data_IF_893952318391
#
_entry.id   IF_893952318391
#
_cell.length_a   1.000
_cell.length_b   1.000
_cell.length_c   1.000
_cell.angle_alpha   90.00
_cell.angle_beta   90.00
_cell.angle_gamma   90.00
#
_symmetry.space_group_name_H-M   'P 1'
#
loop_
_entity.id
_entity.type
_entity.pdbx_description
1 polymer ?
#
# COMPACT_ATOMS: atom_id res chain seq x y z
N UNK A 1 29.90 4.93 -11.74
CA UNK A 1 28.34 5.17 -12.52
C UNK A 1 27.39 5.19 -10.97
N UNK A 2 26.99 6.44 -10.92
CA UNK A 2 26.30 6.64 -9.33
C UNK A 2 24.94 6.41 -9.83
N UNK A 3 24.52 5.48 -9.52
CA UNK A 3 22.62 5.03 -9.57
C UNK A 3 22.07 6.27 -8.89
N UNK A 4 21.53 6.95 -9.93
CA UNK A 4 20.36 7.72 -9.18
C UNK A 4 19.25 7.38 -8.95
N UNK A 5 18.85 6.84 -7.62
CA UNK A 5 17.83 6.27 -7.42
C UNK A 5 16.19 7.25 -7.88
N UNK A 6 15.40 6.81 -8.17
CA UNK A 6 13.93 7.28 -8.54
C UNK A 6 13.85 7.80 -7.25
N UNK A 7 12.85 9.19 -7.13
CA UNK A 7 12.27 9.32 -5.76
C UNK A 7 11.07 8.71 -5.31
N UNK A 8 10.99 8.36 -4.24
CA UNK A 8 10.41 7.40 -3.82
C UNK A 8 11.04 5.74 -3.55
N UNK A 9 11.79 5.82 -4.10
CA UNK A 9 12.81 4.44 -3.87
C UNK A 9 12.42 4.32 -2.86
N UNK A 10 12.24 3.07 -1.89
CA UNK A 10 12.73 2.73 -0.25
C UNK A 10 13.75 2.63 -0.04
N UNK A 11 14.78 1.97 -0.39
CA UNK A 11 16.17 2.37 0.02
C UNK A 11 16.36 3.86 0.00
N UNK A 12 16.20 4.54 -0.38
CA UNK A 12 16.10 6.51 0.10
C UNK A 12 15.41 6.42 1.74
N UNK A 13 14.68 5.42 2.14
CA UNK A 13 13.91 5.89 3.81
C UNK A 13 14.80 4.80 4.65
N UNK A 14 15.61 4.31 4.05
CA UNK A 14 16.41 2.95 5.19
C UNK A 14 17.59 3.92 5.58
N UNK A 15 17.72 3.98 6.82
CA UNK A 15 18.68 4.36 7.63
C UNK A 15 19.50 3.17 7.93
N UNK A 16 20.85 3.54 7.64
CA UNK A 16 22.12 2.31 8.08
C UNK A 16 22.45 2.15 8.89
N UNK A 17 22.00 1.10 9.67
CA UNK A 17 22.54 0.37 10.44
C UNK A 17 21.67 -0.07 11.71
N UNK A 18 19.88 0.18 11.30
CA UNK A 18 18.92 -0.22 12.08
C UNK A 18 18.80 -2.03 11.85
N UNK A 19 19.22 -2.95 12.81
CA UNK A 19 18.35 -4.08 12.27
C UNK A 19 16.79 -4.48 12.77
N UNK A 20 15.88 -4.08 11.57
CA UNK A 20 14.48 -4.07 11.18
C UNK A 20 14.34 -5.44 11.72
N UNK A 21 13.80 -5.93 12.87
CA UNK A 21 12.70 -6.51 13.65
C UNK A 21 11.65 -7.18 12.89
N UNK A 22 11.00 -6.07 11.67
CA UNK A 22 10.52 -6.74 10.23
C UNK A 22 10.80 -5.77 9.05
N UNK A 23 11.99 -5.90 8.37
CA UNK A 23 12.32 -5.74 7.26
C UNK A 23 11.26 -5.25 6.05
N UNK A 24 10.15 -6.27 6.03
CA UNK A 24 9.41 -6.18 5.25
C UNK A 24 8.00 -4.82 5.15
N UNK A 25 8.20 -5.21 6.57
CA UNK A 25 6.75 -4.12 7.33
C UNK A 25 7.32 -2.79 7.14
N UNK A 26 8.63 -2.60 7.44
CA UNK A 26 9.52 -0.97 6.96
C UNK A 26 9.33 -0.74 5.96
N UNK A 27 9.90 -1.78 4.47
CA UNK A 27 9.75 -0.98 3.29
C UNK A 27 8.39 -0.88 3.09
N UNK A 28 7.21 -1.79 3.70
CA UNK A 28 6.00 -1.35 2.70
C UNK A 28 5.45 -0.34 3.39
N UNK A 29 5.89 0.23 4.85
CA UNK A 29 5.43 1.90 5.63
C UNK A 29 6.58 2.66 4.29
N UNK A 30 7.75 2.68 3.80
CA UNK A 30 8.12 3.75 3.19
C UNK A 30 7.53 3.54 2.13
N UNK A 31 7.18 2.65 1.23
CA UNK A 31 6.63 2.65 -0.14
C UNK A 31 5.31 3.29 0.11
N UNK A 32 4.20 3.44 0.94
CA UNK A 32 2.85 3.71 0.89
C UNK A 32 3.48 5.52 1.43
N UNK A 33 4.56 5.67 2.10
CA UNK A 33 4.54 7.02 2.15
C UNK A 33 5.17 8.32 0.87
N UNK A 34 6.18 7.08 -0.12
CA UNK A 34 6.92 7.81 -1.26
C UNK A 34 5.44 7.68 -2.31
N UNK A 35 4.67 6.68 -2.13
CA UNK A 35 3.68 6.70 -2.87
C UNK A 35 2.31 7.92 -2.64
N UNK A 36 2.18 8.09 -1.36
CA UNK A 36 1.09 9.08 -0.65
C UNK A 36 2.03 10.53 -1.71
N UNK A 37 2.86 10.76 -1.50
CA UNK A 37 3.72 11.96 -1.65
C UNK A 37 3.78 12.33 -2.97
N UNK A 38 3.97 11.29 -3.80
CA UNK A 38 3.63 11.41 -5.56
C UNK A 38 1.77 11.57 -5.31
N UNK A 39 1.29 11.07 -5.33
CA UNK A 39 -0.27 11.33 -5.50
C UNK A 39 -0.37 12.49 -5.15
N UNK A 40 -0.12 13.19 -3.75
CA UNK A 40 -0.04 14.59 -3.58
C UNK A 40 0.49 15.66 -4.52
N UNK A 41 1.65 15.75 -4.42
CA UNK A 41 2.53 16.16 -5.46
C UNK A 41 2.63 16.75 -6.84
N UNK A 42 2.97 15.06 -7.39
CA UNK A 42 3.12 14.63 -8.56
C UNK A 42 1.68 15.02 -9.62
N UNK A 43 0.40 14.12 -8.57
CA UNK A 43 -0.77 14.01 -9.51
C UNK A 43 -1.77 15.73 -8.74
N UNK A 44 -1.66 15.83 -7.71
CA UNK A 44 -2.20 17.00 -7.28
C UNK A 44 -3.71 16.28 -6.50
N UNK A 45 -3.59 14.80 -6.05
CA UNK A 45 -4.84 14.59 -5.55
C UNK A 45 -5.66 15.24 -4.62
N UNK A 46 -6.80 14.94 -4.37
CA UNK A 46 -7.24 15.40 -3.22
C UNK A 46 -6.80 14.40 -2.10
N UNK A 47 -6.92 14.88 -0.70
CA UNK A 47 -6.58 14.13 0.24
C UNK A 47 -7.27 12.57 0.33
N UNK A 48 -8.17 13.21 0.13
CA UNK A 48 -9.59 11.75 0.52
C UNK A 48 -8.82 10.83 -0.48
N UNK A 49 -8.43 11.08 -1.71
CA UNK A 49 -8.55 10.24 -2.77
C UNK A 49 -7.16 9.51 -2.50
N UNK A 50 -6.35 10.09 -2.17
CA UNK A 50 -5.33 9.70 -1.19
C UNK A 50 -5.63 8.35 -0.32
N UNK A 51 -6.02 8.99 0.90
CA UNK A 51 -6.21 8.24 1.81
C UNK A 51 -6.71 7.02 1.60
N UNK A 52 -7.90 6.97 0.50
CA UNK A 52 -8.99 5.81 0.06
C UNK A 52 -7.77 4.64 -0.59
N UNK A 53 -6.87 5.39 -1.12
CA UNK A 53 -5.85 4.66 -2.06
C UNK A 53 -5.02 3.67 -0.98
N UNK A 54 -4.91 4.40 -0.21
CA UNK A 54 -3.59 4.01 1.10
C UNK A 54 -4.40 2.74 1.89
N UNK A 55 -5.69 2.89 2.01
CA UNK A 55 -6.56 2.13 2.37
C UNK A 55 -6.92 0.78 2.23
N UNK A 56 -7.00 0.97 0.76
CA UNK A 56 -7.12 -0.09 0.07
C UNK A 56 -6.12 -1.27 -0.18
N UNK A 57 -4.53 -0.36 -0.36
CA UNK A 57 -3.63 -1.53 -0.11
C UNK A 57 -3.50 -2.19 1.15
N UNK A 58 -3.87 -1.17 2.38
CA UNK A 58 -3.45 -1.74 3.52
C UNK A 58 -4.27 -2.69 4.10
N UNK A 59 -5.48 -2.70 3.53
CA UNK A 59 -6.50 -3.62 3.59
C UNK A 59 -6.50 -5.12 3.06
N UNK A 60 -5.71 -4.91 2.32
CA UNK A 60 -5.54 -6.11 1.08
C UNK A 60 -4.36 -6.72 1.78
N UNK A 61 -3.13 -5.83 2.28
CA UNK A 61 -1.86 -6.35 2.82
C UNK A 61 -2.67 -7.09 4.27
N UNK A 62 -3.72 -6.51 4.94
CA UNK A 62 -3.84 -7.17 6.27
C UNK A 62 -4.99 -8.63 5.73
N UNK A 63 -5.57 -8.83 4.38
CA UNK A 63 -6.31 -9.66 4.27
C UNK A 63 -5.32 -10.94 3.49
N UNK A 64 -4.52 -10.75 2.95
CA UNK A 64 -3.40 -11.62 2.54
C UNK A 64 -2.57 -11.96 3.71
N UNK A 65 -1.94 -10.82 4.42
CA UNK A 65 -1.29 -11.07 5.27
C UNK A 65 0.50 -11.21 4.58
N UNK A 66 0.51 -10.66 3.51
CA UNK A 66 1.07 -11.15 2.65
C UNK A 66 2.18 -9.46 2.08
N UNK A 67 3.30 -9.27 1.78
CA UNK A 67 3.82 -8.20 0.89
C UNK A 67 3.50 -7.73 -0.39
N UNK A 68 3.70 -6.51 -0.88
CA UNK A 68 3.03 -6.08 -2.13
C UNK A 68 3.92 -6.75 -3.15
N UNK A 69 5.60 -6.94 -3.09
CA UNK A 69 5.97 -7.94 -4.06
C UNK A 69 5.62 -9.46 -4.22
N UNK A 70 5.01 -10.31 -3.04
CA UNK A 70 4.38 -11.01 -3.25
C UNK A 70 2.71 -11.61 -3.69
N UNK A 71 2.19 -10.47 -4.11
CA UNK A 71 0.66 -10.20 -4.40
C UNK A 71 0.67 -10.68 -5.65
N UNK A 72 -0.81 -11.49 -5.95
CA UNK A 72 -0.94 -11.81 -7.17
C UNK A 72 -2.53 -11.38 -7.61
N UNK A 73 -2.73 -11.27 -9.07
CA UNK A 73 -3.52 -10.56 -9.33
C UNK A 73 -5.41 -11.68 -8.91
N UNK A 74 -4.87 -12.74 -9.19
CA UNK A 74 -6.10 -14.27 -8.36
C UNK A 74 -6.11 -13.46 -6.86
N UNK A 75 -5.11 -13.55 -6.31
CA UNK A 75 -5.65 -12.89 -4.84
C UNK A 75 -6.13 -11.52 -4.93
N UNK A 76 -5.59 -10.68 -5.40
CA UNK A 76 -6.49 -9.47 -5.45
C UNK A 76 -7.97 -9.57 -5.74
N UNK A 77 -8.59 -10.43 -6.79
CA UNK A 77 -9.99 -10.95 -6.95
C UNK A 77 -10.61 -11.54 -6.44
N UNK A 78 -10.11 -12.92 -5.76
CA UNK A 78 -10.49 -13.15 -4.46
C UNK A 78 -10.88 -12.17 -3.60
N UNK A 79 -10.05 -11.39 -2.60
CA UNK A 79 -10.46 -10.35 -1.77
C UNK A 79 -11.77 -9.37 -2.24
N UNK A 80 -11.30 -8.48 -3.63
CA UNK A 80 -12.27 -8.15 -4.17
C UNK A 80 -14.36 -8.92 -4.08
N UNK A 81 -13.53 -9.98 -4.20
CA UNK A 81 -15.12 -11.06 -4.42
C UNK A 81 -15.73 -11.36 -2.79
N UNK A 82 -14.40 -11.78 -1.93
CA UNK A 82 -14.64 -11.28 -0.39
C UNK A 82 -15.41 -10.64 0.11
N UNK A 83 -14.62 -8.97 -0.48
CA UNK A 83 -15.55 -8.08 0.41
C UNK A 83 -17.31 -7.40 -0.34
N UNK A 84 -17.63 -7.73 -1.83
CA UNK A 84 -18.92 -8.39 -2.33
C UNK A 84 -19.68 -9.23 -1.75
N UNK A 85 -19.17 -10.24 -1.41
CA UNK A 85 -19.96 -11.43 -1.21
C UNK A 85 -20.29 -11.34 0.38
N UNK A 86 -19.40 -11.17 1.14
CA UNK A 86 -19.30 -11.53 2.15
C UNK A 86 -19.37 -10.26 3.25
N UNK A 87 -19.12 -9.09 2.81
CA UNK A 87 -19.12 -7.69 3.54
C UNK A 87 -20.04 -6.56 2.88
N UNK A 88 -20.69 -7.45 1.71
CA UNK A 88 -21.90 -6.42 0.83
C UNK A 88 -21.19 -4.90 1.01
N UNK A 89 -20.34 -4.67 0.59
CA UNK A 89 -19.49 -3.67 0.55
C UNK A 89 -19.86 -3.49 -1.03
N UNK A 90 -20.39 -1.85 -1.53
CA UNK A 90 -20.50 -1.29 -3.01
C UNK A 90 -18.86 -1.37 -3.56
N UNK A 91 -18.91 -1.65 -4.57
CA UNK A 91 -17.44 -1.99 -5.33
C UNK A 91 -16.45 -0.19 -5.12
N UNK A 92 -17.47 0.60 -4.77
CA UNK A 92 -17.42 2.19 -4.65
C UNK A 92 -16.70 2.67 -3.29
N UNK A 93 -16.71 1.46 -2.33
CA UNK A 93 -16.99 1.77 -1.12
C UNK A 93 -15.31 1.13 -0.69
N UNK A 94 -14.72 0.23 -1.29
CA UNK A 94 -13.63 -0.54 -0.94
C UNK A 94 -12.29 0.02 0.15
N UNK A 95 -12.31 1.51 0.02
CA UNK A 95 -12.22 2.28 0.75
C UNK A 95 -11.73 2.93 2.23
N UNK A 96 -12.78 2.01 2.66
CA UNK A 96 -13.00 2.18 3.89
C UNK A 96 -11.81 1.73 4.48
N UNK A 97 -11.07 2.26 5.71
CA UNK A 97 -10.47 1.72 7.05
C UNK A 97 -11.15 0.38 7.33
N UNK A 98 -10.40 -0.88 7.32
CA UNK A 98 -10.42 -2.21 8.09
C UNK A 98 -11.12 -2.47 9.58
N UNK A 99 -12.77 -2.41 9.67
CA UNK A 99 -13.22 -2.73 10.66
C UNK A 99 -12.76 -4.14 11.02
N UNK A 100 -11.80 -5.04 11.91
CA UNK A 100 -12.00 -6.01 12.47
C UNK A 100 -12.80 -6.42 13.26
#
# INVERSE_FOLDING_TARGET
MTIQKPPGAASLFLVAGVAFLDEEESVFNAMLEGWSDQQRGGRYLKESTVRTSLNIVSNFQQFTNDWPWNWSAAGFDEWMTHLVAIRHLAPSTTGLPYQK
#
